data_IF_946246494775
#
_entry.id   IF_946246494775
#
_cell.length_a   1.000
_cell.length_b   1.000
_cell.length_c   1.000
_cell.angle_alpha   90.00
_cell.angle_beta   90.00
_cell.angle_gamma   90.00
#
_symmetry.space_group_name_H-M   'P 1'
#
loop_
_entity.id
_entity.type
_entity.pdbx_description
1 polymer ?
#
# COMPACT_ATOMS: atom_id res chain seq x y z
N UNK A 1 -6.40 -26.81 -19.53
CA UNK A 1 -6.00 -25.77 -20.58
C UNK A 1 -4.82 -25.25 -20.31
N UNK A 2 -3.38 -25.06 -20.12
CA UNK A 2 -2.35 -24.15 -19.40
C UNK A 2 -3.04 -23.02 -19.52
N UNK A 3 -2.65 -22.45 -18.77
CA UNK A 3 -3.14 -20.67 -18.53
C UNK A 3 -2.42 -20.02 -19.17
N UNK A 4 -3.06 -18.87 -19.75
CA UNK A 4 -2.59 -17.80 -20.78
C UNK A 4 -1.22 -17.13 -20.56
N UNK A 5 0.21 -17.33 -20.72
CA UNK A 5 1.01 -16.53 -20.50
C UNK A 5 0.76 -15.49 -19.92
N UNK A 6 0.25 -14.53 -21.29
CA UNK A 6 0.04 -13.04 -20.80
C UNK A 6 -0.81 -12.91 -19.39
N UNK A 7 -2.04 -13.80 -19.24
CA UNK A 7 -2.66 -13.45 -18.22
C UNK A 7 -2.11 -14.02 -17.19
N UNK A 8 -1.45 -14.72 -16.91
CA UNK A 8 -0.54 -15.08 -15.98
C UNK A 8 0.65 -13.92 -15.48
N UNK A 9 1.13 -13.55 -16.48
CA UNK A 9 2.01 -12.69 -16.67
C UNK A 9 1.21 -11.04 -15.77
N UNK A 10 0.21 -10.72 -16.16
CA UNK A 10 -0.94 -9.97 -15.56
C UNK A 10 -1.56 -9.84 -14.10
N UNK A 11 -1.36 -11.45 -13.93
CA UNK A 11 -1.36 -11.71 -12.63
C UNK A 11 -0.81 -11.15 -11.45
N UNK A 12 0.75 -11.77 -11.92
CA UNK A 12 1.83 -11.90 -11.31
C UNK A 12 2.47 -10.39 -11.37
N UNK A 13 1.73 -9.45 -11.89
CA UNK A 13 1.44 -8.11 -12.26
C UNK A 13 0.99 -7.33 -11.27
N UNK A 14 0.04 -7.78 -11.00
CA UNK A 14 -1.35 -7.25 -9.71
C UNK A 14 -0.66 -7.81 -9.13
N UNK A 15 -0.52 -8.79 -8.52
CA UNK A 15 0.15 -9.26 -7.42
C UNK A 15 1.81 -8.46 -6.45
N UNK A 16 2.46 -8.55 -7.25
CA UNK A 16 3.47 -7.37 -7.70
C UNK A 16 3.13 -6.04 -7.05
N UNK A 17 2.06 -5.61 -7.42
CA UNK A 17 1.48 -3.91 -7.47
C UNK A 17 0.74 -3.96 -5.80
N UNK A 18 0.37 -5.00 -5.55
CA UNK A 18 -0.51 -5.31 -4.41
C UNK A 18 0.82 -5.34 -2.99
N UNK A 19 2.12 -5.82 -3.00
CA UNK A 19 3.02 -5.75 -2.34
C UNK A 19 3.49 -4.77 -2.13
N UNK A 20 4.01 -3.80 -3.40
CA UNK A 20 4.58 -2.14 -3.44
C UNK A 20 3.80 -1.86 -2.85
N UNK A 21 2.34 -2.02 -2.88
CA UNK A 21 1.30 -1.20 -2.10
C UNK A 21 1.53 -1.09 -0.82
N UNK A 22 1.60 -2.35 -0.11
CA UNK A 22 1.71 -2.15 1.23
C UNK A 22 3.68 -1.74 1.74
N UNK A 23 4.91 -1.86 0.87
CA UNK A 23 5.97 -1.25 1.19
C UNK A 23 5.95 0.11 1.12
N UNK A 24 4.91 0.71 0.14
CA UNK A 24 4.91 1.89 0.08
C UNK A 24 4.15 2.73 1.25
N UNK A 25 3.05 2.44 1.72
CA UNK A 25 2.32 2.24 2.88
C UNK A 25 3.58 2.58 4.52
N UNK A 26 4.05 1.59 4.42
CA UNK A 26 5.51 1.19 5.66
C UNK A 26 6.41 2.79 5.22
N UNK A 27 6.99 2.80 4.25
CA UNK A 27 7.66 3.70 4.26
C UNK A 27 7.07 5.50 3.92
N UNK A 28 5.80 5.53 3.72
CA UNK A 28 5.20 6.52 3.79
C UNK A 28 5.21 6.57 5.21
N UNK A 29 4.49 5.61 6.07
CA UNK A 29 4.58 6.06 7.45
C UNK A 29 5.96 6.29 8.15
N UNK A 30 7.07 5.72 7.77
CA UNK A 30 8.41 5.56 8.43
C UNK A 30 8.43 7.31 8.14
N UNK A 31 8.52 8.18 6.87
CA UNK A 31 8.56 9.48 6.78
C UNK A 31 7.80 10.25 8.07
N UNK A 32 6.05 10.06 8.33
CA UNK A 32 5.67 10.68 8.62
C UNK A 32 5.78 10.63 10.46
N UNK A 33 6.49 9.18 10.73
CA UNK A 33 6.68 9.52 12.08
C UNK A 33 8.05 10.35 12.76
N UNK A 34 9.14 10.23 11.37
CA UNK A 34 10.37 11.40 11.64
C UNK A 34 10.40 12.34 11.66
N UNK A 35 8.72 12.66 11.45
CA UNK A 35 8.62 14.14 11.20
C UNK A 35 7.58 14.80 12.14
N UNK A 36 6.21 14.61 11.30
CA UNK A 36 4.82 15.46 11.50
C UNK A 36 4.07 14.45 12.79
N UNK A 37 4.77 13.33 12.53
CA UNK A 37 3.93 12.10 13.62
C UNK A 37 5.31 11.53 14.49
N UNK A 38 6.22 12.15 15.18
CA UNK A 38 7.05 11.91 15.70
C UNK A 38 7.04 12.13 17.07
N UNK A 39 5.75 12.87 17.38
CA UNK A 39 5.20 12.91 18.85
C UNK A 39 4.81 12.38 19.36
N UNK A 40 3.60 11.62 18.20
CA UNK A 40 3.02 10.56 18.75
C UNK A 40 3.68 9.26 18.91
N UNK A 41 4.81 9.32 17.62
CA UNK A 41 5.68 7.79 18.08
C UNK A 41 6.30 7.91 19.20
N UNK A 42 6.87 9.18 19.85
CA UNK A 42 7.11 9.37 21.27
C UNK A 42 6.35 8.79 22.42
N UNK A 43 5.43 8.59 22.15
CA UNK A 43 4.43 8.66 23.29
C UNK A 43 3.93 7.44 23.14
N UNK A 44 4.22 6.45 22.37
CA UNK A 44 3.61 5.02 21.84
C UNK A 44 4.92 3.78 23.03
N UNK A 45 3.74 2.98 23.80
CA UNK A 45 5.07 2.57 24.16
C UNK A 45 5.54 1.19 23.57
N UNK A 46 6.71 0.69 23.83
CA UNK A 46 7.21 -0.38 22.99
C UNK A 46 6.36 -1.93 23.58
N UNK A 47 5.73 -2.71 22.71
CA UNK A 47 4.44 -3.59 22.15
C UNK A 47 3.52 -3.32 22.05
N UNK A 48 3.24 -1.98 22.17
CA UNK A 48 2.00 -1.62 21.83
C UNK A 48 1.59 -1.81 20.28
N UNK A 49 0.50 -2.32 19.56
CA UNK A 49 -0.03 -2.34 18.41
C UNK A 49 -1.19 -1.43 18.11
N UNK A 50 -0.83 -0.63 17.20
CA UNK A 50 -1.63 0.33 16.63
C UNK A 50 -2.06 0.23 14.98
N UNK A 51 -3.43 0.20 14.68
CA UNK A 51 -3.89 0.50 13.24
C UNK A 51 -3.72 1.37 12.79
N UNK A 52 -2.99 2.01 12.01
CA UNK A 52 -2.90 3.18 11.20
C UNK A 52 -3.41 3.05 10.00
N UNK A 53 -4.42 3.65 9.25
CA UNK A 53 -5.33 3.64 7.84
C UNK A 53 -4.22 5.24 7.05
N UNK A 54 -4.56 4.96 6.29
CA UNK A 54 -4.02 5.73 4.74
C UNK A 54 -4.56 6.96 5.29
N UNK A 55 -5.90 7.38 5.58
CA UNK A 55 -6.57 8.74 5.94
C UNK A 55 -5.62 9.45 7.22
N UNK A 56 -5.34 8.88 7.69
CA UNK A 56 -4.38 9.58 8.60
C UNK A 56 -3.39 9.91 7.90
N UNK A 57 -2.23 9.48 7.27
CA UNK A 57 -0.91 9.56 5.73
C UNK A 57 -1.41 10.97 5.48
N UNK A 58 -2.89 10.45 4.75
CA UNK A 58 -3.47 12.08 3.80
C UNK A 58 -3.96 13.03 4.85
N UNK A 59 -4.16 13.34 6.14
CA UNK A 59 -4.04 14.26 6.69
C UNK A 59 -2.59 15.32 7.00
N UNK A 60 -1.59 14.32 7.02
CA UNK A 60 -0.29 15.02 6.76
C UNK A 60 -0.30 16.29 6.27
N UNK A 61 0.60 17.32 6.59
CA UNK A 61 0.96 18.11 5.77
C UNK A 61 2.23 18.44 5.25
N UNK A 62 3.00 17.33 5.82
CA UNK A 62 4.15 17.02 5.09
C UNK A 62 4.09 17.34 3.30
N UNK A 63 4.61 18.06 2.84
CA UNK A 63 5.11 17.48 1.00
C UNK A 63 5.42 16.46 0.56
N UNK A 64 6.40 15.60 1.52
CA UNK A 64 7.26 14.54 1.07
C UNK A 64 6.09 12.85 1.30
N UNK A 65 5.62 13.35 2.40
CA UNK A 65 4.25 12.44 3.12
C UNK A 65 3.26 12.56 1.86
N UNK A 66 2.50 13.50 1.18
CA UNK A 66 1.76 13.73 0.27
C UNK A 66 1.92 13.54 -0.96
N UNK A 67 3.45 13.39 -1.10
CA UNK A 67 3.64 12.60 -2.70
C UNK A 67 3.96 11.18 -2.54
N UNK A 68 4.17 10.67 -1.54
CA UNK A 68 4.08 9.33 -1.01
C UNK A 68 2.96 8.60 -1.14
N UNK A 69 1.80 9.59 -0.31
CA UNK A 69 0.32 9.05 -0.32
C UNK A 69 -0.81 8.78 -2.03
N UNK A 70 0.08 10.01 -2.83
CA UNK A 70 -0.17 10.22 -3.77
C UNK A 70 0.12 9.35 -4.70
N UNK A 71 1.35 8.66 -4.87
CA UNK A 71 1.48 7.63 -5.48
C UNK A 71 1.09 6.19 -5.10
N UNK A 72 1.17 5.94 -3.48
CA UNK A 72 0.21 4.57 -3.04
C UNK A 72 -1.12 4.87 -3.61
N UNK A 73 -1.49 5.67 -3.44
CA UNK A 73 -3.28 6.11 -4.73
C UNK A 73 -3.05 5.59 -5.71
N UNK A 74 -2.50 5.64 -6.64
CA UNK A 74 -1.93 6.05 -7.70
C UNK A 74 -1.43 4.84 -8.23
N UNK A 75 -0.86 3.63 -6.96
CA UNK A 75 -0.72 2.13 -7.21
C UNK A 75 -1.69 1.53 -6.91
N UNK A 76 -2.60 1.61 -5.97
CA UNK A 76 -3.60 1.01 -5.93
C UNK A 76 -4.95 1.14 -7.11
N UNK A 77 -5.30 2.26 -7.90
CA UNK A 77 -5.90 2.50 -8.73
C UNK A 77 -5.34 1.93 -10.19
N UNK A 78 -4.07 1.73 -10.35
CA UNK A 78 -3.58 0.62 -11.37
C UNK A 78 -3.71 -0.60 -11.31
N UNK A 79 -4.21 -1.16 -9.73
CA UNK A 79 -3.58 -2.69 -9.80
C UNK A 79 -5.27 -2.89 -9.73
N UNK A 80 -6.04 -2.04 -9.16
CA UNK A 80 -7.68 -2.26 -9.91
C UNK A 80 -8.23 -2.37 -11.50
N UNK A 81 -7.31 -1.37 -11.83
CA UNK A 81 -7.49 -1.01 -13.16
C UNK A 81 -7.18 -2.31 -14.40
N UNK A 82 -5.86 -2.82 -13.48
CA UNK A 82 -5.03 -4.09 -14.09
C UNK A 82 -6.19 -5.06 -13.99
N UNK A 83 -6.65 -5.55 -12.78
CA UNK A 83 -7.29 -6.47 -12.68
C UNK A 83 -8.90 -6.21 -13.41
N UNK A 84 -9.12 -5.48 -13.27
CA UNK A 84 -10.86 -4.84 -14.05
C UNK A 84 -10.58 -5.10 -15.68
N UNK A 85 -9.74 -4.83 -16.28
CA UNK A 85 -9.19 -4.58 -17.16
C UNK A 85 -9.32 -6.23 -18.27
N UNK A 86 -8.92 -6.91 -17.34
CA UNK A 86 -8.36 -8.21 -17.52
C UNK A 86 -9.49 -8.91 -17.54
N UNK A 87 -10.62 -8.63 -16.48
CA UNK A 87 -11.31 -9.89 -15.71
C UNK A 87 -10.51 -10.43 -14.79
N UNK A 88 -9.04 -10.33 -13.91
CA UNK A 88 -8.65 -11.06 -12.71
C UNK A 88 -9.33 -10.59 -11.45
N UNK A 89 -9.13 -12.00 -10.94
CA UNK A 89 -9.42 -12.02 -9.13
C UNK A 89 -7.61 -11.83 -8.68
N UNK A 90 -7.34 -11.50 -8.07
CA UNK A 90 -6.60 -12.42 -7.11
C UNK A 90 -7.40 -12.94 -6.00
N UNK A 91 -6.43 -13.77 -5.36
CA UNK A 91 -6.83 -14.73 -4.76
C UNK A 91 -6.50 -14.02 -3.24
N UNK A 92 -7.17 -13.45 -2.63
CA UNK A 92 -6.81 -13.04 -1.04
C UNK A 92 -6.18 -14.25 -0.59
N UNK A 93 -4.80 -14.46 -0.31
CA UNK A 93 -4.42 -15.45 1.12
C UNK A 93 -4.83 -15.60 2.37
N UNK A 94 -5.73 -16.20 2.46
CA UNK A 94 -6.36 -16.14 3.95
C UNK A 94 -5.00 -16.47 5.00
N UNK A 95 -5.33 -15.01 6.10
CA UNK A 95 -4.24 -15.11 7.04
C UNK A 95 -4.28 -16.03 8.39
N UNK A 96 -3.82 -17.03 8.09
CA UNK A 96 -3.17 -18.46 8.93
C UNK A 96 -3.08 -17.48 10.14
#
# INVERSE_FOLDING_TARGET
MSPDPYKQSLTDAAARLVHIRELLFDATFQVAIANELRDWSDTVEVGEVHTISKELLESCSDPNVQLLTKLLTNVERTCDSLLNLNSLELEEEDPD
#
